data_IF_968815094894
#
_entry.id   IF_968815094894
#
_cell.length_a   1.000
_cell.length_b   1.000
_cell.length_c   1.000
_cell.angle_alpha   90.00
_cell.angle_beta   90.00
_cell.angle_gamma   90.00
#
_symmetry.space_group_name_H-M   'P 1'
#
loop_
_entity.id
_entity.type
_entity.pdbx_description
1 polymer ?
#
# COMPACT_ATOMS: atom_id res chain seq x y z
N UNK A 1 -1.34 12.94 11.39
CA UNK A 1 -2.73 13.07 11.01
C UNK A 1 -3.51 14.13 9.71
N UNK A 2 -3.28 15.32 10.27
CA UNK A 2 -4.04 16.31 9.39
C UNK A 2 -3.29 16.09 7.99
N UNK A 3 -1.94 15.73 7.73
CA UNK A 3 -1.64 15.72 6.16
C UNK A 3 -1.98 14.33 5.51
N UNK A 4 -2.54 13.36 6.24
CA UNK A 4 -2.92 12.49 5.26
C UNK A 4 -4.78 12.42 5.44
N UNK A 5 -5.24 13.51 5.96
CA UNK A 5 -6.21 13.51 5.98
C UNK A 5 -6.94 14.50 4.58
N UNK A 6 -5.63 15.28 4.67
CA UNK A 6 -5.79 16.58 3.51
C UNK A 6 -5.39 15.95 2.23
N UNK A 7 -4.70 14.88 2.10
CA UNK A 7 -4.46 13.96 0.73
C UNK A 7 -5.67 13.05 0.51
N UNK A 8 -6.70 12.61 0.75
CA UNK A 8 -7.46 12.12 1.13
C UNK A 8 -9.30 13.58 0.71
N UNK A 9 -9.37 14.31 1.00
CA UNK A 9 -10.04 15.12 1.16
C UNK A 9 -9.48 15.90 -0.64
N UNK A 10 -8.64 15.89 -1.12
CA UNK A 10 -8.00 16.32 -2.47
C UNK A 10 -8.78 15.14 -3.62
N UNK A 11 -8.65 14.46 -2.90
CA UNK A 11 -9.26 13.13 -4.02
C UNK A 11 -11.22 13.46 -4.10
N UNK A 12 -11.59 13.87 -3.17
CA UNK A 12 -12.72 14.18 -2.93
C UNK A 12 -13.30 15.60 -3.34
N UNK A 13 -12.08 17.01 -3.55
CA UNK A 13 -13.09 17.93 -4.18
C UNK A 13 -14.35 18.51 -5.12
N UNK A 14 -13.51 17.53 -6.74
CA UNK A 14 -14.43 17.90 -7.74
C UNK A 14 -15.75 17.28 -7.35
N UNK A 15 -16.28 16.24 -6.40
CA UNK A 15 -17.87 15.80 -6.74
C UNK A 15 -18.71 17.36 -5.62
N UNK A 16 -17.97 17.81 -5.29
CA UNK A 16 -19.02 18.85 -4.19
C UNK A 16 -20.09 20.09 -5.46
N UNK A 17 -20.16 19.71 -6.48
CA UNK A 17 -21.06 21.12 -7.36
C UNK A 17 -21.73 20.39 -8.24
N UNK A 18 -23.30 19.86 -8.07
CA UNK A 18 -24.21 19.78 -9.35
C UNK A 18 -25.73 20.09 -8.60
N UNK A 19 -26.38 20.19 -9.49
CA UNK A 19 -28.10 20.25 -9.41
C UNK A 19 -29.31 19.45 -9.97
N UNK A 20 -30.60 19.50 -9.36
CA UNK A 20 -31.23 19.18 -9.49
C UNK A 20 -32.19 18.35 -10.68
N UNK A 21 -32.36 16.94 -10.79
CA UNK A 21 -33.46 16.47 -11.55
C UNK A 21 -33.59 15.11 -11.22
N UNK A 22 -34.75 14.70 -10.35
CA UNK A 22 -34.90 13.35 -9.88
C UNK A 22 -35.05 12.32 -10.85
N UNK A 23 -34.15 11.19 -10.80
CA UNK A 23 -34.86 9.97 -11.19
C UNK A 23 -33.99 9.28 -10.09
N UNK A 24 -34.94 8.03 -9.63
CA UNK A 24 -34.51 7.00 -8.81
C UNK A 24 -33.81 7.79 -7.18
N UNK A 25 -35.13 8.86 -6.82
CA UNK A 25 -34.38 9.66 -5.69
C UNK A 25 -33.25 10.33 -5.43
N UNK A 26 -32.61 10.74 -6.62
CA UNK A 26 -31.98 11.61 -6.60
C UNK A 26 -31.90 13.09 -7.07
N UNK A 27 -31.96 13.59 -6.26
CA UNK A 27 -32.60 15.28 -6.46
C UNK A 27 -31.23 16.03 -6.40
N UNK A 28 -31.10 16.14 -7.46
CA UNK A 28 -29.84 17.39 -7.94
C UNK A 28 -30.63 18.70 -7.24
N UNK A 29 -29.76 19.54 -6.59
CA UNK A 29 -30.46 20.93 -5.73
C UNK A 29 -29.76 22.55 -6.67
N UNK A 30 -30.41 23.08 -7.59
CA UNK A 30 -30.03 24.24 -8.80
C UNK A 30 -30.42 25.27 -7.35
N UNK A 31 -28.59 25.69 -7.28
CA UNK A 31 -28.39 27.27 -6.59
C UNK A 31 -28.03 28.25 -7.39
N UNK A 32 -28.37 29.43 -7.30
CA UNK A 32 -27.38 30.37 -8.05
C UNK A 32 -26.02 29.85 -8.85
N UNK A 33 -25.07 29.18 -8.17
CA UNK A 33 -24.06 29.67 -8.40
C UNK A 33 -23.25 28.07 -8.99
N UNK A 34 -23.77 27.15 -9.34
CA UNK A 34 -23.78 26.01 -9.57
C UNK A 34 -24.18 24.58 -9.24
N UNK A 35 -24.57 23.62 -9.84
CA UNK A 35 -24.98 22.39 -9.84
C UNK A 35 -24.78 21.31 -8.54
N UNK A 36 -25.43 21.62 -7.57
CA UNK A 36 -24.93 20.58 -6.12
C UNK A 36 -25.78 19.12 -6.13
N UNK A 37 -24.63 18.16 -5.75
CA UNK A 37 -25.42 17.14 -5.30
C UNK A 37 -26.49 16.56 -4.29
N UNK A 38 -27.51 16.65 -4.53
CA UNK A 38 -28.36 16.38 -2.79
C UNK A 38 -27.62 15.30 -2.03
N UNK A 39 -28.12 16.21 -1.04
CA UNK A 39 -27.40 16.01 0.56
C UNK A 39 -27.61 13.91 0.39
N UNK A 40 -28.59 13.05 0.21
CA UNK A 40 -28.47 11.38 0.00
C UNK A 40 -27.44 11.46 -0.75
N UNK A 41 -27.23 11.82 -2.17
CA UNK A 41 -25.91 11.40 -2.91
C UNK A 41 -24.60 11.88 -2.55
N UNK A 42 -24.69 12.59 -2.04
CA UNK A 42 -23.61 13.32 -1.37
C UNK A 42 -22.76 12.12 -0.19
N UNK A 43 -24.07 11.73 0.84
CA UNK A 43 -23.86 10.76 1.46
C UNK A 43 -23.25 9.41 0.51
N UNK A 44 -24.22 8.96 -0.28
CA UNK A 44 -23.51 7.89 -1.00
C UNK A 44 -22.27 7.88 -1.51
N UNK A 45 -21.91 8.69 -2.31
CA UNK A 45 -20.10 9.01 -2.54
C UNK A 45 -19.62 9.55 -1.49
N UNK A 46 -20.03 9.97 0.09
CA UNK A 46 -19.11 9.72 0.86
C UNK A 46 -18.56 8.38 2.02
N UNK A 47 -19.77 7.41 1.63
CA UNK A 47 -19.27 6.21 1.97
C UNK A 47 -18.95 5.54 1.19
N UNK A 48 -19.24 5.51 -0.30
CA UNK A 48 -18.50 4.76 -1.08
C UNK A 48 -17.33 5.19 -0.99
N UNK A 49 -16.88 6.21 -0.99
CA UNK A 49 -14.72 6.67 -0.75
C UNK A 49 -14.37 6.15 0.23
N UNK A 50 -15.38 6.35 1.67
CA UNK A 50 -14.81 5.28 2.84
C UNK A 50 -14.51 3.89 2.70
N UNK A 51 -15.20 3.48 1.47
CA UNK A 51 -15.36 2.00 1.70
C UNK A 51 -13.95 1.98 0.80
N UNK A 52 -13.74 2.27 -0.06
CA UNK A 52 -12.44 2.48 -0.81
C UNK A 52 -11.73 2.73 -0.46
N UNK A 53 -11.25 3.67 0.30
CA UNK A 53 -10.26 4.59 0.98
C UNK A 53 -8.61 3.25 1.47
N UNK A 54 -9.40 2.09 2.28
CA UNK A 54 -8.10 1.12 2.93
C UNK A 54 -7.45 0.67 1.32
N UNK A 55 -8.21 0.59 0.33
CA UNK A 55 -7.56 -0.35 -0.90
C UNK A 55 -6.87 0.85 -1.74
N UNK A 56 -7.14 2.11 -2.07
CA UNK A 56 -6.80 3.42 -2.37
C UNK A 56 -4.68 3.24 -1.50
N UNK A 57 -5.40 3.54 0.04
CA UNK A 57 -3.88 3.29 0.39
C UNK A 57 -3.05 2.47 0.23
N UNK A 58 -3.17 0.87 0.18
CA UNK A 58 -2.79 -0.40 0.03
C UNK A 58 -2.38 -0.04 -1.37
N UNK A 59 -2.83 0.55 -2.64
CA UNK A 59 -2.27 0.61 -3.82
C UNK A 59 -1.45 1.25 -4.14
N UNK A 60 -1.13 2.63 -3.65
CA UNK A 60 -0.35 3.91 -3.74
C UNK A 60 0.58 3.65 -2.73
N UNK A 61 0.99 3.22 -1.88
CA UNK A 61 1.79 3.26 -0.50
C UNK A 61 2.66 1.88 -0.25
N UNK A 62 3.77 1.72 -0.08
CA UNK A 62 4.49 0.78 0.57
C UNK A 62 3.96 -0.74 1.42
N UNK A 63 3.12 0.22 1.64
CA UNK A 63 1.68 -0.68 2.55
C UNK A 63 1.79 -2.23 1.96
N UNK A 64 1.45 -2.57 0.86
CA UNK A 64 1.26 -3.93 0.24
C UNK A 64 3.03 -4.69 0.41
N UNK A 65 4.00 -4.36 0.43
CA UNK A 65 5.22 -4.98 0.50
C UNK A 65 5.61 -5.16 2.10
N UNK A 66 5.45 -3.99 2.79
CA UNK A 66 5.69 -4.35 4.50
C UNK A 66 4.43 -5.21 4.93
N UNK A 67 3.45 -5.48 4.93
CA UNK A 67 2.49 -6.33 4.91
C UNK A 67 2.65 -7.75 5.11
N UNK A 68 2.97 -8.28 2.99
CA UNK A 68 3.57 -9.56 2.82
C UNK A 68 4.45 -9.86 3.35
N UNK A 69 5.62 -9.03 3.79
CA UNK A 69 6.85 -9.64 4.37
C UNK A 69 6.74 -9.96 5.75
N UNK A 70 6.25 -9.17 6.36
CA UNK A 70 5.89 -9.38 7.99
C UNK A 70 4.99 -10.53 8.23
N UNK A 71 4.12 -10.91 7.02
CA UNK A 71 3.33 -12.12 7.33
C UNK A 71 4.15 -13.07 6.97
N UNK A 72 5.12 -13.40 5.69
CA UNK A 72 6.11 -14.16 5.36
C UNK A 72 7.03 -14.44 6.60
N UNK A 73 7.46 -13.12 7.27
CA UNK A 73 8.49 -13.41 8.59
C UNK A 73 7.38 -14.23 9.61
N UNK A 74 6.19 -14.00 9.76
CA UNK A 74 5.28 -14.97 11.22
C UNK A 74 5.84 -16.31 10.36
N UNK A 75 5.25 -16.52 9.20
CA UNK A 75 4.69 -17.68 8.41
C UNK A 75 6.44 -18.79 8.82
N UNK A 76 7.89 -18.03 8.55
CA UNK A 76 8.94 -18.46 8.50
C UNK A 76 9.49 -18.80 10.25
N UNK A 77 8.87 -17.96 11.03
CA UNK A 77 8.79 -18.39 12.32
C UNK A 77 8.41 -19.91 12.72
N UNK A 78 7.05 -20.31 12.08
CA UNK A 78 6.30 -21.44 12.31
C UNK A 78 5.32 -20.87 13.28
N UNK A 79 4.96 -19.41 13.52
CA UNK A 79 4.21 -19.14 14.41
C UNK A 79 3.16 -18.67 13.47
N UNK A 80 1.84 -19.41 13.77
CA UNK A 80 0.02 -19.29 13.07
C UNK A 80 -0.44 -17.59 13.46
N UNK A 81 -0.13 -17.54 14.83
CA UNK A 81 -1.25 -16.48 15.50
C UNK A 81 -0.67 -15.58 15.72
N UNK A 82 0.81 -15.54 16.40
CA UNK A 82 1.52 -14.57 17.05
C UNK A 82 2.78 -14.12 16.23
N UNK A 83 2.98 -12.75 15.98
CA UNK A 83 1.88 -11.45 16.15
C UNK A 83 0.73 -11.38 15.66
N UNK A 84 -0.55 -11.02 16.14
CA UNK A 84 -1.15 -10.91 15.77
C UNK A 84 -1.51 -10.21 14.57
N UNK A 85 -2.50 -10.76 13.43
CA UNK A 85 -2.62 -9.35 12.23
C UNK A 85 -2.54 -7.76 12.59
N UNK A 86 -3.72 -7.61 13.39
CA UNK A 86 -3.71 -6.07 14.03
C UNK A 86 -2.65 -5.57 14.20
N UNK A 87 -1.90 -6.13 15.04
CA UNK A 87 -0.18 -5.53 15.18
C UNK A 87 1.14 -5.77 14.16
N UNK A 88 0.78 -6.67 12.79
CA UNK A 88 1.65 -6.38 12.26
C UNK A 88 0.68 -5.62 11.05
N UNK A 89 -0.28 -5.51 10.60
CA UNK A 89 -1.21 -4.35 9.67
C UNK A 89 -1.14 -2.57 10.75
N UNK A 90 -0.93 -2.80 11.89
CA UNK A 90 -0.44 -2.00 12.61
C UNK A 90 1.04 -1.06 12.43
N UNK A 91 1.69 -1.91 12.70
CA UNK A 91 3.41 -2.05 12.12
C UNK A 91 3.47 -1.81 10.70
N UNK A 92 2.98 -2.54 9.50
CA UNK A 92 3.04 -2.16 8.24
C UNK A 92 2.44 -0.51 7.94
N UNK A 93 1.63 -0.16 8.80
CA UNK A 93 0.54 1.10 8.48
C UNK A 93 2.02 2.36 8.69
N UNK A 94 2.50 1.82 9.81
CA UNK A 94 3.13 3.02 10.81
C UNK A 94 5.17 2.81 9.50
N UNK A 95 5.09 1.97 9.53
CA UNK A 95 6.65 1.66 8.51
C UNK A 95 6.01 2.64 7.21
N UNK A 96 4.73 2.52 6.24
CA UNK A 96 4.55 3.19 5.36
C UNK A 96 4.06 4.20 5.18
N UNK A 97 3.73 4.24 6.12
CA UNK A 97 3.47 6.12 6.69
C UNK A 97 4.90 6.93 6.81
N UNK A 98 6.14 6.03 7.62
CA UNK A 98 7.39 6.66 7.93
C UNK A 98 8.11 6.88 6.40
N UNK A 99 7.97 5.81 5.26
CA UNK A 99 8.46 5.68 3.79
C UNK A 99 7.93 6.95 2.95
N UNK A 100 6.72 6.73 3.02
CA UNK A 100 5.82 8.51 2.27
C UNK A 100 6.31 9.22 2.82
N UNK A 101 6.00 9.62 3.87
CA UNK A 101 6.52 11.18 4.35
C UNK A 101 6.78 12.27 3.74
N UNK A 102 8.28 11.93 3.22
CA UNK A 102 8.55 12.71 1.62
C UNK A 102 7.81 13.35 0.94
N UNK A 103 6.42 12.45 0.64
CA UNK A 103 5.75 12.46 -0.81
C UNK A 103 4.74 13.08 0.20
N UNK A 104 4.36 13.39 0.92
CA UNK A 104 3.21 13.79 1.64
C UNK A 104 3.71 14.69 1.58
N UNK A 105 4.55 15.37 2.34
CA UNK A 105 5.40 16.80 2.37
C UNK A 105 5.52 17.26 1.06
N UNK A 106 5.97 16.86 0.59
CA UNK A 106 6.05 17.60 -1.39
C UNK A 106 4.10 18.27 -1.43
N UNK A 107 3.50 16.94 -1.32
CA UNK A 107 1.71 17.03 -1.69
C UNK A 107 1.49 18.46 -1.35
N UNK A 108 1.56 17.89 0.39
CA UNK A 108 1.24 19.33 1.29
C UNK A 108 1.18 20.58 0.72
N UNK A 109 2.76 20.92 0.48
CA UNK A 109 3.61 22.55 0.47
C UNK A 109 3.20 22.45 -0.99
N UNK A 110 3.21 22.14 -1.94
CA UNK A 110 3.26 21.91 -3.45
C UNK A 110 1.21 22.38 -3.73
N UNK A 111 0.53 21.47 -2.87
CA UNK A 111 -1.09 21.21 -3.33
C UNK A 111 -1.88 21.84 -2.28
N UNK A 112 -1.31 21.00 -1.08
CA UNK A 112 -2.71 21.27 -0.56
C UNK A 112 -2.84 22.34 0.26
N UNK A 113 -1.66 23.18 0.83
CA UNK A 113 -1.26 24.45 1.70
C UNK A 113 -1.91 25.64 0.87
N UNK A 114 -1.41 26.02 -0.64
CA UNK A 114 -2.19 26.78 -1.47
C UNK A 114 -3.42 26.65 -1.42
N UNK A 115 -3.99 25.14 -1.78
CA UNK A 115 -5.57 25.35 -1.67
C UNK A 115 -6.26 25.98 -0.96
N UNK A 116 -6.02 25.33 0.56
CA UNK A 116 -6.01 26.09 1.81
C UNK A 116 -6.83 27.64 1.87
N UNK A 117 -5.28 27.55 1.74
CA UNK A 117 -5.33 29.87 0.95
C UNK A 117 -5.94 30.45 0.15
N UNK A 118 -6.88 29.55 -0.50
CA UNK A 118 -7.57 30.00 -1.72
C UNK A 118 -6.50 30.69 -2.65
N UNK A 119 -5.46 30.10 -3.05
CA UNK A 119 -4.10 30.44 -3.84
C UNK A 119 -4.55 29.88 -5.42
N UNK A 120 -4.79 28.55 -5.05
CA UNK A 120 -5.39 27.96 -6.52
C UNK A 120 -6.62 27.27 -6.23
N UNK A 121 -6.99 26.76 -7.34
CA UNK A 121 -8.07 25.92 -7.55
C UNK A 121 -7.71 24.30 -7.47
N UNK A 122 -9.23 23.76 -6.89
CA UNK A 122 -9.14 22.33 -6.89
C UNK A 122 -8.51 21.53 -7.79
N UNK A 123 -8.88 21.93 -8.90
CA UNK A 123 -8.31 21.43 -10.28
C UNK A 123 -6.80 21.56 -10.35
N UNK A 124 -6.40 22.73 -10.27
CA UNK A 124 -4.59 23.13 -9.56
C UNK A 124 -3.83 22.12 -9.05
N UNK A 125 -4.79 22.02 -7.84
CA UNK A 125 -4.27 21.26 -6.59
C UNK A 125 -3.86 19.76 -6.87
N UNK A 126 -4.81 19.68 -7.83
CA UNK A 126 -4.73 17.98 -8.54
C UNK A 126 -3.62 17.81 -9.38
N UNK A 127 -3.78 18.90 -10.37
CA UNK A 127 -2.40 18.93 -11.21
C UNK A 127 -0.89 18.82 -11.00
N UNK A 128 -0.73 19.37 -9.40
CA UNK A 128 0.23 19.32 -8.67
C UNK A 128 1.05 18.61 -7.76
N UNK A 129 -0.09 17.98 -7.39
CA UNK A 129 -0.46 16.49 -6.37
C UNK A 129 0.29 15.59 -6.87
N UNK A 130 -0.32 15.29 -8.66
CA UNK A 130 0.24 14.23 -9.32
C UNK A 130 1.80 13.78 -9.35
N UNK A 131 2.64 14.98 -10.04
CA UNK A 131 3.84 14.60 -10.44
C UNK A 131 4.68 14.11 -8.99
N UNK A 132 4.63 14.45 -7.74
CA UNK A 132 5.69 13.87 -6.92
C UNK A 132 4.54 12.07 -6.42
N UNK A 133 3.52 12.24 -6.81
CA UNK A 133 3.06 10.67 -6.15
C UNK A 133 3.56 9.88 -7.68
N UNK A 134 3.02 10.43 -9.02
CA UNK A 134 4.13 9.77 -9.92
C UNK A 134 5.44 9.14 -10.18
N UNK A 135 5.95 10.00 -9.08
CA UNK A 135 7.63 10.10 -9.32
C UNK A 135 7.94 8.78 -8.10
N UNK A 136 6.94 8.96 -7.50
CA UNK A 136 7.02 7.76 -6.27
C UNK A 136 6.44 6.89 -6.67
N UNK A 137 5.57 6.45 -7.51
CA UNK A 137 5.50 4.84 -7.95
C UNK A 137 6.30 4.92 -9.23
N UNK A 138 6.84 5.23 -10.24
CA UNK A 138 7.65 4.96 -11.40
C UNK A 138 8.98 4.96 -10.46
N UNK A 139 9.46 4.94 -9.39
CA UNK A 139 10.72 4.78 -8.62
C UNK A 139 10.67 3.33 -8.48
N UNK A 140 9.39 3.06 -8.24
CA UNK A 140 9.26 0.92 -7.59
C UNK A 140 8.64 -0.01 -8.78
N UNK A 141 8.09 1.05 -9.41
CA UNK A 141 7.17 0.41 -10.56
C UNK A 141 8.09 -0.16 -11.96
N UNK A 142 8.17 -1.67 -12.07
CA UNK A 142 9.22 -2.34 -12.99
C UNK A 142 8.79 -1.97 -14.28
N UNK A 143 9.87 -1.72 -15.33
CA UNK A 143 9.30 -1.57 -16.51
C UNK A 143 8.78 -2.65 -17.12
N UNK A 144 8.79 -3.50 -17.14
CA UNK A 144 8.33 -4.81 -17.34
C UNK A 144 6.65 -5.02 -16.81
N UNK A 145 6.14 -4.22 -15.92
CA UNK A 145 5.51 -4.37 -14.99
C UNK A 145 4.58 -3.17 -15.68
N UNK A 146 4.74 -1.86 -16.29
CA UNK A 146 4.43 -0.87 -16.95
C UNK A 146 3.95 -1.74 -18.11
N UNK A 147 4.93 -1.63 -18.93
CA UNK A 147 4.94 -2.45 -20.42
C UNK A 147 3.27 -3.36 -20.24
N UNK A 148 3.52 -4.32 -19.73
CA UNK A 148 2.53 -5.17 -19.72
C UNK A 148 1.06 -4.60 -19.17
N UNK A 149 1.11 -2.95 -18.33
CA UNK A 149 -0.65 -2.52 -17.89
C UNK A 149 -0.21 -1.50 -19.32
N UNK A 150 0.43 -1.02 -19.94
CA UNK A 150 0.36 -0.09 -21.21
C UNK A 150 -0.56 -1.04 -21.92
N UNK A 151 -0.30 -2.40 -22.54
CA UNK A 151 -0.20 -3.05 -24.11
C UNK A 151 -1.83 -3.31 -23.46
N UNK A 152 -1.87 -3.85 -22.12
CA UNK A 152 -3.37 -4.06 -21.61
C UNK A 152 -4.44 -3.36 -21.95
N UNK A 153 -3.96 -2.31 -21.41
CA UNK A 153 -4.70 -0.95 -21.50
C UNK A 153 -4.81 -0.36 -22.85
N UNK A 154 -4.66 -0.64 -23.55
CA UNK A 154 -4.68 0.02 -25.30
C UNK A 154 -4.42 1.46 -25.54
N UNK A 155 -3.75 2.01 -24.59
CA UNK A 155 -3.06 3.40 -24.61
C UNK A 155 -1.99 3.15 -25.69
N UNK A 156 -1.62 4.42 -26.25
CA UNK A 156 -0.40 4.53 -27.24
C UNK A 156 0.54 4.14 -26.27
N UNK A 157 1.92 3.92 -26.63
CA UNK A 157 3.13 3.80 -25.85
C UNK A 157 3.75 4.98 -25.72
N UNK A 158 3.81 5.20 -24.03
CA UNK A 158 4.25 6.74 -23.57
C UNK A 158 5.69 7.13 -24.16
N UNK A 159 5.69 8.13 -24.56
CA UNK A 159 7.47 8.60 -25.32
C UNK A 159 8.45 8.53 -23.76
N UNK A 160 7.54 9.06 -22.74
CA UNK A 160 8.60 8.97 -21.48
C UNK A 160 8.00 7.77 -20.13
N UNK A 161 8.24 8.24 -19.47
CA UNK A 161 7.85 7.16 -18.29
C UNK A 161 6.81 8.43 -17.31
N UNK A 162 7.06 9.46 -16.96
CA UNK A 162 6.60 10.41 -16.51
C UNK A 162 4.78 10.80 -17.52
N UNK A 163 4.76 10.52 -18.60
CA UNK A 163 4.03 10.36 -19.21
C UNK A 163 2.56 9.40 -19.01
N UNK A 164 3.13 8.62 -18.84
CA UNK A 164 2.58 7.26 -17.46
C UNK A 164 1.33 7.29 -17.29
N UNK A 165 -0.07 6.83 -17.29
CA UNK A 165 -1.05 7.48 -16.99
C UNK A 165 -1.47 6.78 -15.46
N UNK A 166 -1.93 7.33 -14.58
CA UNK A 166 -1.50 7.10 -13.07
C UNK A 166 -2.51 6.09 -13.29
N UNK A 167 -3.84 5.70 -14.09
CA UNK A 167 -4.67 4.42 -14.02
C UNK A 167 -4.22 3.13 -14.49
N UNK A 168 -2.58 3.36 -15.41
CA UNK A 168 -1.75 2.20 -15.85
C UNK A 168 -0.88 2.23 -14.70
N UNK A 169 -0.46 3.30 -13.97
CA UNK A 169 0.66 3.20 -13.24
C UNK A 169 0.65 2.56 -12.13
N UNK A 170 -0.62 2.64 -11.39
CA UNK A 170 -0.91 2.06 -10.06
C UNK A 170 -1.28 0.16 -9.94
N UNK A 171 -1.80 0.12 -11.05
CA UNK A 171 -1.93 -1.53 -11.24
C UNK A 171 -0.12 -2.22 -11.51
N UNK A 172 0.33 -1.39 -11.91
CA UNK A 172 1.78 -2.27 -12.34
C UNK A 172 2.76 -1.95 -11.20
N UNK A 173 2.69 -0.47 -10.67
CA UNK A 173 3.61 -0.24 -9.03
C UNK A 173 3.01 -1.53 -7.85
N UNK A 174 1.45 -1.79 -8.07
CA UNK A 174 0.52 -2.84 -6.93
C UNK A 174 1.46 -4.34 -7.69
N UNK A 175 1.49 -4.62 -8.42
CA UNK A 175 2.12 -5.79 -9.17
C UNK A 175 3.85 -6.00 -8.75
N UNK A 176 4.42 -4.81 -9.37
CA UNK A 176 5.69 -4.77 -8.51
C UNK A 176 6.02 -5.04 -7.38
N UNK A 177 5.31 -4.01 -6.64
CA UNK A 177 5.52 -4.70 -4.89
C UNK A 177 5.06 -5.81 -4.19
N UNK A 178 4.10 -6.45 -4.94
CA UNK A 178 3.76 -7.80 -4.39
C UNK A 178 4.86 -8.54 -4.94
N UNK A 179 5.50 -8.14 -6.09
CA UNK A 179 6.55 -9.69 -6.44
C UNK A 179 7.81 -9.14 -5.87
N UNK A 180 8.31 -7.46 -5.75
CA UNK A 180 9.49 -7.37 -4.52
C UNK A 180 9.51 -8.33 -3.44
N UNK A 181 7.49 -7.78 -2.73
CA UNK A 181 7.62 -8.62 -1.15
C UNK A 181 7.85 -10.35 -1.20
N UNK A 182 7.26 -10.82 -2.70
CA UNK A 182 7.60 -12.49 -2.76
C UNK A 182 9.09 -12.69 -2.98
N UNK A 183 9.81 -12.00 -3.38
CA UNK A 183 10.87 -12.75 -3.46
C UNK A 183 12.07 -12.01 -2.14
N UNK A 184 11.80 -10.48 -1.76
CA UNK A 184 11.90 -10.82 -0.09
C UNK A 184 11.48 -11.67 0.76
N UNK A 185 10.14 -12.23 0.68
CA UNK A 185 9.79 -13.19 1.98
C UNK A 185 10.56 -14.87 1.64
N UNK A 186 10.65 -14.97 0.09
CA UNK A 186 11.51 -16.48 -0.07
C UNK A 186 12.80 -16.16 0.71
N UNK A 187 14.04 -14.74 0.28
CA UNK A 187 14.89 -14.62 0.69
C UNK A 187 14.74 -14.79 2.39
N UNK A 188 13.86 -14.52 3.35
CA UNK A 188 13.65 -14.71 4.37
C UNK A 188 13.34 -15.88 5.19
N UNK A 189 12.62 -16.60 4.49
CA UNK A 189 12.44 -17.93 4.61
C UNK A 189 13.59 -18.42 4.37
N UNK A 190 14.82 -18.96 3.72
CA UNK A 190 15.69 -19.34 3.52
C UNK A 190 16.64 -20.08 5.09
N UNK A 191 16.97 -19.19 5.78
CA UNK A 191 17.62 -19.52 6.73
C UNK A 191 16.75 -20.12 8.05
N UNK A 192 15.04 -20.27 7.88
CA UNK A 192 14.73 -20.88 8.88
C UNK A 192 14.03 -22.12 8.51
N UNK A 193 14.11 -22.42 6.98
CA UNK A 193 13.92 -23.82 6.40
C UNK A 193 14.93 -24.59 6.65
N UNK A 194 16.36 -24.03 6.94
CA UNK A 194 17.72 -24.68 6.75
C UNK A 194 17.23 -25.22 8.37
N UNK A 195 16.72 -24.41 9.11
CA UNK A 195 16.61 -24.75 10.34
C UNK A 195 15.76 -26.37 10.27
N UNK A 196 14.44 -25.98 10.12
CA UNK A 196 13.05 -26.99 9.49
C UNK A 196 13.75 -28.44 8.97
N UNK A 197 14.94 -28.25 8.22
CA UNK A 197 15.75 -29.60 7.85
C UNK A 197 16.30 -30.11 8.61
N UNK A 198 17.40 -29.38 8.89
CA UNK A 198 18.25 -29.85 10.12
C UNK A 198 17.21 -30.85 11.21
N UNK A 199 16.35 -30.11 11.76
CA UNK A 199 15.06 -30.87 12.98
C UNK A 199 14.40 -31.81 12.49
N UNK A 200 14.10 -31.57 11.13
CA UNK A 200 13.60 -32.97 11.00
C UNK A 200 14.32 -34.25 10.49
N UNK A 201 15.93 -33.84 10.02
CA UNK A 201 16.78 -34.74 9.64
C UNK A 201 17.04 -35.62 11.41
N UNK A 202 17.01 -34.74 12.66
CA UNK A 202 17.78 -35.15 14.09
C UNK A 202 16.18 -35.87 14.19
N UNK A 203 14.79 -36.01 14.65
CA UNK A 203 13.71 -36.08 14.68
C UNK A 203 13.41 -37.78 13.99
N UNK A 204 13.78 -37.63 12.29
CA UNK A 204 13.53 -39.19 11.53
C UNK A 204 14.43 -39.93 12.11
N UNK A 205 15.86 -39.58 12.43
CA UNK A 205 16.79 -40.79 13.07
C UNK A 205 16.46 -41.29 14.35
N UNK A 206 15.89 -40.43 15.27
CA UNK A 206 15.19 -41.11 16.30
C UNK A 206 14.03 -41.80 16.76
N UNK A 207 14.04 -41.91 15.24
CA UNK A 207 12.44 -42.66 14.64
C UNK A 207 10.86 -41.94 15.20
N UNK A 208 10.98 -40.41 15.45
CA UNK A 208 9.90 -39.69 15.97
C UNK A 208 9.29 -39.42 14.47
N UNK A 209 8.88 -40.44 14.06
CA UNK A 209 7.18 -40.05 12.63
C UNK A 209 6.48 -39.59 13.34
N UNK A 210 5.75 -39.58 14.31
CA UNK A 210 4.76 -39.18 14.90
C UNK A 210 4.23 -37.47 14.56
N UNK A 211 5.61 -36.44 15.20
CA UNK A 211 5.45 -35.69 15.45
C UNK A 211 5.72 -34.70 14.49
N UNK A 212 5.06 -33.76 14.20
CA UNK A 212 5.13 -32.63 12.94
C UNK A 212 6.62 -32.17 13.54
N UNK A 213 7.68 -32.07 12.05
CA UNK A 213 9.17 -31.65 12.66
C UNK A 213 8.96 -29.69 12.76
N UNK A 214 8.19 -29.28 12.16
CA UNK A 214 7.80 -27.81 12.01
C UNK A 214 7.35 -27.23 13.66
N UNK A 215 6.79 -28.35 14.61
CA UNK A 215 6.16 -28.04 15.55
C UNK A 215 7.80 -28.02 16.58
N UNK A 216 8.70 -29.01 16.56
CA UNK A 216 9.85 -28.91 17.21
C UNK A 216 10.77 -27.84 16.76
N UNK A 217 11.30 -27.33 15.24
CA UNK A 217 11.92 -26.59 15.28
C UNK A 217 11.11 -25.14 15.20
N UNK A 218 9.97 -24.59 15.96
CA UNK A 218 9.78 -23.41 15.82
C UNK A 218 10.27 -22.77 17.56
N UNK A 219 10.32 -23.41 18.42
CA UNK A 219 11.06 -22.35 19.51
C UNK A 219 12.09 -22.28 19.03
N UNK A 220 13.23 -23.37 18.20
CA UNK A 220 14.98 -22.87 17.81
C UNK A 220 15.16 -21.88 16.87
N UNK A 221 13.44 -21.85 16.11
CA UNK A 221 13.39 -20.37 15.19
C UNK A 221 13.35 -19.28 16.05
N UNK A 222 12.54 -19.18 16.79
CA UNK A 222 12.06 -17.90 17.85
C UNK A 222 13.42 -17.70 18.49
N UNK A 223 14.26 -18.65 19.23
CA UNK A 223 15.29 -18.23 20.12
C UNK A 223 16.56 -17.66 19.09
N UNK A 224 16.95 -18.37 18.10
CA UNK A 224 17.66 -17.57 16.81
C UNK A 224 17.56 -16.40 16.34
N UNK A 225 15.56 -15.84 16.46
CA UNK A 225 15.48 -14.80 15.90
C UNK A 225 15.96 -13.79 16.46
N UNK A 226 15.54 -14.04 18.13
CA UNK A 226 15.44 -12.97 19.13
C UNK A 226 17.02 -12.84 19.38
N UNK A 227 17.87 -13.96 19.24
CA UNK A 227 18.94 -13.92 19.26
C UNK A 227 19.93 -12.73 18.83
N UNK A 228 19.59 -12.79 16.93
CA UNK A 228 19.81 -11.91 16.41
C UNK A 228 19.58 -10.32 16.25
N UNK A 229 18.63 -9.80 16.86
CA UNK A 229 17.90 -9.05 16.72
C UNK A 229 17.07 -8.79 15.34
N UNK A 230 16.06 -9.86 15.50
CA UNK A 230 15.81 -10.27 13.90
C UNK A 230 14.87 -9.17 13.64
N UNK A 231 13.96 -8.71 14.69
CA UNK A 231 12.96 -7.77 14.33
C UNK A 231 13.87 -6.21 13.53
N UNK A 232 14.87 -6.12 14.29
CA UNK A 232 15.75 -4.39 13.72
C UNK A 232 16.47 -4.85 12.26
N UNK A 233 16.60 -6.27 12.28
CA UNK A 233 17.18 -6.87 10.86
C UNK A 233 16.31 -6.73 9.74
N UNK A 234 15.13 -6.95 9.92
CA UNK A 234 14.07 -6.84 9.29
C UNK A 234 13.44 -5.94 8.67
N UNK A 235 12.78 -4.90 10.09
CA UNK A 235 12.12 -3.64 10.15
C UNK A 235 13.39 -2.83 8.83
N UNK A 236 14.31 -2.76 9.66
CA UNK A 236 15.84 -1.54 9.16
C UNK A 236 16.14 -1.97 7.65
N UNK A 237 16.05 -3.69 6.89
CA UNK A 237 16.21 -3.62 5.90
C UNK A 237 15.46 -3.12 4.99
N UNK A 238 13.93 -3.64 5.65
CA UNK A 238 12.60 -3.69 4.66
C UNK A 238 12.63 -2.49 4.11
N UNK A 239 12.60 -1.15 5.59
CA UNK A 239 12.78 0.43 5.21
C UNK A 239 13.96 0.51 4.23
N UNK A 240 14.73 0.14 4.47
CA UNK A 240 15.76 0.83 3.63
C UNK A 240 16.12 0.27 2.23
N UNK A 241 14.99 -1.17 1.95
CA UNK A 241 14.39 -1.07 0.20
C UNK A 241 13.90 0.07 -0.17
N UNK A 242 13.77 0.95 0.72
CA UNK A 242 13.17 1.62 -0.50
C UNK A 242 13.73 3.63 -0.36
N UNK A 243 14.61 3.23 -0.09
CA UNK A 243 16.12 4.56 0.07
C UNK A 243 17.37 3.65 -1.01
#
# INVERSE_FOLDING_TARGET
>A
MKKLLALFVLAAAPVLSAQNDSLLGITLVQNKTGTSLGVPMQIVLLMTLLTLLPAILTSVTPFLRIIVVLHFLRQALGTQTTPSNQVLVGLALFLALLVVQPVTEDVYHKSWQPLESGQITASDAWERANPPIKTFLLKFAREKDIKLFVELSHVPAPAKPADVPIGVLVPAYVLSELKAAFQIGAVLFLPFLIIDLVVASVTLSVGMVQLPPVMISAPFKILLFVLVDGWNLVIGSLVKSFY
#
